data_IF_596589601787
#
_entry.id   IF_596589601787
#
_cell.length_a   1.000
_cell.length_b   1.000
_cell.length_c   1.000
_cell.angle_alpha   90.00
_cell.angle_beta   90.00
_cell.angle_gamma   90.00
#
_symmetry.space_group_name_H-M   'P 1'
#
loop_
_entity.id
_entity.type
_entity.pdbx_description
1 polymer ?
#
# COMPACT_ATOMS: atom_id res chain seq x y z
N UNK A 1 -25.61 9.71 -50.56
CA UNK A 1 -25.81 8.68 -49.65
C UNK A 1 -24.96 9.55 -47.99
N UNK A 2 -24.68 10.37 -48.32
CA UNK A 2 -23.59 10.98 -47.50
C UNK A 2 -24.42 12.00 -46.13
N UNK A 3 -25.89 12.10 -46.45
CA UNK A 3 -27.35 13.04 -45.56
C UNK A 3 -27.63 12.09 -44.37
N UNK A 4 -27.78 10.93 -44.55
CA UNK A 4 -28.54 10.06 -43.46
C UNK A 4 -27.48 9.47 -42.74
N UNK A 5 -26.45 9.23 -43.18
CA UNK A 5 -24.91 8.52 -42.06
C UNK A 5 -24.53 9.70 -41.35
N UNK A 6 -24.48 11.25 -41.69
CA UNK A 6 -24.01 11.96 -40.89
C UNK A 6 -25.28 12.43 -39.65
N UNK A 7 -26.35 12.75 -40.29
CA UNK A 7 -27.21 12.65 -39.35
C UNK A 7 -27.05 11.57 -38.15
N UNK A 8 -27.65 10.41 -38.19
CA UNK A 8 -27.15 9.38 -37.10
C UNK A 8 -25.96 8.94 -36.31
N UNK A 9 -24.83 9.69 -37.02
CA UNK A 9 -23.80 10.12 -36.13
C UNK A 9 -23.81 11.12 -34.88
N UNK A 10 -24.35 12.05 -36.02
CA UNK A 10 -24.98 13.30 -35.00
C UNK A 10 -25.36 13.08 -34.24
N UNK A 11 -26.86 12.09 -34.38
CA UNK A 11 -27.34 11.52 -33.04
C UNK A 11 -27.15 11.05 -31.97
N UNK A 12 -26.03 10.29 -32.42
CA UNK A 12 -25.15 9.28 -31.68
C UNK A 12 -24.43 10.20 -30.87
N UNK A 13 -23.46 11.00 -31.08
CA UNK A 13 -22.56 11.89 -30.67
C UNK A 13 -23.56 12.55 -29.60
N UNK A 14 -24.51 13.45 -29.57
CA UNK A 14 -25.48 14.24 -28.97
C UNK A 14 -26.22 12.98 -28.09
N UNK A 15 -26.34 12.07 -28.11
CA UNK A 15 -26.97 10.95 -27.17
C UNK A 15 -25.58 10.47 -25.78
N UNK A 16 -24.94 10.14 -26.30
CA UNK A 16 -23.70 10.25 -25.35
C UNK A 16 -23.10 11.27 -24.87
N UNK A 17 -23.19 12.44 -25.31
CA UNK A 17 -23.19 13.40 -24.62
C UNK A 17 -24.11 14.04 -23.25
N UNK A 18 -25.19 13.71 -23.93
CA UNK A 18 -26.27 13.92 -22.80
C UNK A 18 -26.32 12.49 -21.38
N UNK A 19 -26.00 11.61 -21.84
CA UNK A 19 -25.71 10.27 -21.26
C UNK A 19 -24.67 10.77 -19.43
N UNK A 20 -23.34 11.23 -20.83
CA UNK A 20 -22.33 11.89 -20.10
C UNK A 20 -22.74 12.85 -18.73
N UNK A 21 -23.43 13.40 -19.44
CA UNK A 21 -23.93 14.77 -18.38
C UNK A 21 -24.54 14.44 -17.13
N UNK A 22 -25.22 13.23 -17.50
CA UNK A 22 -26.44 12.98 -16.55
C UNK A 22 -25.44 12.11 -15.60
N UNK A 23 -24.29 11.33 -15.85
CA UNK A 23 -23.76 10.63 -15.21
C UNK A 23 -22.57 11.40 -14.02
N UNK A 24 -22.34 12.84 -14.99
CA UNK A 24 -21.39 13.34 -13.99
C UNK A 24 -22.63 14.03 -12.92
N UNK A 25 -23.61 14.40 -13.05
CA UNK A 25 -24.36 14.61 -11.93
C UNK A 25 -24.83 14.07 -10.78
N UNK A 26 -24.13 12.69 -11.05
CA UNK A 26 -24.73 11.26 -9.81
C UNK A 26 -23.12 11.53 -8.95
N UNK A 27 -22.16 11.50 -9.92
CA UNK A 27 -20.90 10.82 -9.85
C UNK A 27 -20.24 12.13 -8.57
N UNK A 28 -19.42 11.50 -7.66
CA UNK A 28 -18.87 12.09 -6.91
C UNK A 28 -17.52 11.99 -6.87
N UNK A 29 -16.58 12.74 -7.15
CA UNK A 29 -15.29 13.00 -7.26
C UNK A 29 -14.53 12.00 -6.18
N UNK A 30 -13.78 10.75 -6.52
CA UNK A 30 -13.04 10.02 -5.11
C UNK A 30 -12.61 10.93 -3.90
N UNK A 31 -11.99 11.96 -4.31
CA UNK A 31 -11.51 12.84 -2.77
C UNK A 31 -12.74 14.17 -2.03
N UNK A 32 -13.72 13.87 -2.55
CA UNK A 32 -14.79 14.39 -1.76
C UNK A 32 -15.94 13.59 -1.12
N UNK A 33 -15.16 11.83 -1.30
CA UNK A 33 -15.91 10.93 -0.55
C UNK A 33 -15.56 10.94 1.18
N UNK A 34 -16.65 10.74 1.89
CA UNK A 34 -16.27 11.03 3.23
C UNK A 34 -15.63 9.35 3.25
N UNK A 35 -14.63 9.74 4.73
CA UNK A 35 -13.66 8.54 5.33
C UNK A 35 -14.98 7.21 5.44
N UNK A 36 -15.74 7.26 5.89
CA UNK A 36 -16.56 6.14 6.19
C UNK A 36 -17.18 5.14 4.90
N UNK A 37 -16.92 5.68 4.26
CA UNK A 37 -17.35 4.79 2.53
C UNK A 37 -16.16 4.74 2.01
N UNK A 38 -15.31 5.22 2.00
CA UNK A 38 -13.78 5.27 1.50
C UNK A 38 -13.69 3.99 2.63
N UNK A 39 -13.52 3.51 3.79
CA UNK A 39 -13.37 2.15 4.64
C UNK A 39 -14.08 1.28 4.21
N UNK A 40 -15.67 1.53 3.74
CA UNK A 40 -15.90 0.56 3.55
C UNK A 40 -15.52 -0.50 1.68
N UNK A 41 -14.89 0.40 0.77
CA UNK A 41 -14.92 0.06 -0.03
C UNK A 41 -13.01 0.17 0.12
N UNK A 42 -12.18 -0.23 0.76
CA UNK A 42 -10.86 -0.39 0.91
C UNK A 42 -11.18 -2.10 0.64
N UNK A 43 -11.06 -2.63 0.09
CA UNK A 43 -10.09 -3.74 -0.29
C UNK A 43 -8.18 -4.01 0.14
N UNK A 44 -7.90 -4.60 1.10
CA UNK A 44 -6.80 -4.87 0.92
C UNK A 44 -6.23 -6.19 -0.32
N UNK A 45 -5.53 -5.51 -0.70
CA UNK A 45 -4.69 -5.84 -1.99
C UNK A 45 -3.57 -7.00 -1.31
N UNK A 46 -3.92 -8.12 -1.55
CA UNK A 46 -2.71 -9.36 -0.37
C UNK A 46 -1.45 -9.62 -1.69
N UNK A 47 -0.43 -8.07 -1.93
CA UNK A 47 0.82 -8.45 -2.63
C UNK A 47 1.39 -9.08 -1.58
N UNK A 48 2.06 -9.60 -2.36
CA UNK A 48 3.12 -10.81 -2.12
C UNK A 48 4.84 -9.81 -1.31
N UNK A 49 4.53 -10.32 -0.01
CA UNK A 49 5.50 -9.65 0.38
C UNK A 49 6.59 -10.04 0.63
N UNK A 50 7.90 -9.74 0.00
CA UNK A 50 9.53 -10.39 -0.16
C UNK A 50 9.98 -10.01 1.36
N UNK A 51 8.93 -9.62 2.33
CA UNK A 51 9.49 -9.77 3.52
C UNK A 51 8.82 -10.44 4.84
N UNK A 52 10.36 -11.35 5.86
CA UNK A 52 9.62 -12.08 6.69
C UNK A 52 9.69 -11.06 7.79
N UNK A 53 8.03 -11.24 8.78
CA UNK A 53 8.03 -10.52 9.67
C UNK A 53 8.56 -11.52 11.03
N UNK A 54 8.97 -10.44 11.94
CA UNK A 54 9.87 -10.87 13.36
C UNK A 54 8.93 -10.15 14.28
N UNK A 55 8.40 -10.49 15.50
CA UNK A 55 7.66 -9.83 16.99
C UNK A 55 9.17 -9.70 17.74
N UNK A 56 9.62 -8.93 18.11
CA UNK A 56 10.78 -8.08 19.10
C UNK A 56 10.14 -7.29 19.86
N UNK A 57 9.85 -7.70 20.94
CA UNK A 57 9.48 -6.53 22.15
C UNK A 57 8.01 -6.39 21.67
N UNK A 58 7.24 -6.61 21.33
CA UNK A 58 5.80 -6.16 21.20
C UNK A 58 5.79 -5.35 19.90
N UNK A 59 7.46 -5.26 19.16
CA UNK A 59 7.10 -4.57 18.09
C UNK A 59 7.24 -5.48 16.83
N UNK A 60 6.42 -5.54 15.50
CA UNK A 60 6.55 -5.97 14.34
C UNK A 60 8.27 -5.91 13.28
N UNK A 61 9.02 -6.58 12.83
CA UNK A 61 10.17 -6.17 13.10
C UNK A 61 10.16 -7.19 11.20
N UNK A 62 9.88 -6.14 9.83
CA UNK A 62 10.03 -6.47 8.67
C UNK A 62 11.31 -6.60 8.00
N UNK A 63 12.08 -7.86 7.91
CA UNK A 63 13.11 -7.96 7.32
C UNK A 63 13.14 -8.80 5.45
N UNK A 64 13.70 -7.77 4.55
CA UNK A 64 13.65 -8.63 3.37
C UNK A 64 14.38 -9.73 3.33
N UNK A 65 13.19 -10.82 2.08
CA UNK A 65 13.64 -12.26 1.85
C UNK A 65 14.93 -12.21 1.33
N UNK A 66 15.47 -11.50 0.85
CA UNK A 66 16.88 -11.46 -0.06
C UNK A 66 17.78 -11.72 1.06
N UNK A 67 17.88 -10.58 2.26
CA UNK A 67 19.09 -10.27 3.22
C UNK A 67 18.78 -11.50 4.25
N UNK A 68 17.61 -12.14 4.71
CA UNK A 68 17.41 -13.22 5.35
C UNK A 68 18.18 -14.75 4.68
N UNK A 69 17.77 -14.72 3.28
CA UNK A 69 18.24 -16.16 2.49
C UNK A 69 19.96 -15.67 2.89
N UNK A 70 20.52 -15.06 3.27
CA UNK A 70 22.34 -15.29 2.97
C UNK A 70 22.12 -15.42 4.54
N UNK A 71 21.13 -15.38 5.64
CA UNK A 71 21.56 -15.79 6.96
C UNK A 71 21.02 -16.60 7.15
N UNK A 72 20.18 -17.76 6.53
CA UNK A 72 19.58 -18.80 6.42
C UNK A 72 20.59 -19.73 7.29
N UNK A 73 21.76 -20.06 6.81
CA UNK A 73 22.72 -21.38 6.92
C UNK A 73 22.91 -21.02 8.32
N UNK A 74 22.48 -19.88 9.36
CA UNK A 74 22.71 -19.84 10.76
C UNK A 74 21.05 -20.55 11.17
N UNK A 75 20.12 -20.37 10.74
CA UNK A 75 18.60 -20.74 11.57
C UNK A 75 18.73 -22.15 12.21
N UNK A 76 19.45 -23.10 11.92
CA UNK A 76 19.89 -24.22 12.54
C UNK A 76 20.52 -24.34 14.03
N UNK A 77 21.31 -23.28 14.52
CA UNK A 77 21.91 -22.61 15.55
C UNK A 77 21.51 -22.25 16.54
N UNK A 78 20.42 -23.24 17.74
CA UNK A 78 19.93 -22.10 18.89
C UNK A 78 20.12 -21.09 19.52
N UNK A 79 20.85 -20.66 18.96
CA UNK A 79 21.98 -19.30 19.54
C UNK A 79 21.42 -17.98 18.36
N UNK A 80 20.88 -18.93 16.58
CA UNK A 80 20.56 -17.43 16.07
C UNK A 80 19.74 -16.65 16.12
N UNK A 81 18.60 -17.53 16.90
CA UNK A 81 17.55 -16.62 16.77
C UNK A 81 17.72 -15.61 17.93
N UNK A 82 18.73 -16.32 19.06
CA UNK A 82 18.75 -14.78 20.25
C UNK A 82 19.71 -13.99 20.00
N UNK A 83 20.81 -14.05 18.59
CA UNK A 83 21.64 -13.32 18.20
C UNK A 83 20.77 -12.18 17.38
N UNK A 84 20.10 -12.39 16.47
CA UNK A 84 19.15 -11.87 15.10
C UNK A 84 18.27 -10.79 16.10
N UNK A 85 17.69 -11.10 17.43
CA UNK A 85 17.00 -10.45 18.46
C UNK A 85 17.57 -9.50 19.19
N UNK A 86 18.81 -10.20 19.56
CA UNK A 86 19.77 -9.11 20.37
C UNK A 86 20.28 -7.91 19.04
N UNK A 87 21.02 -8.25 17.69
CA UNK A 87 21.03 -7.74 17.01
C UNK A 87 20.23 -6.03 16.19
N UNK A 88 18.81 -6.97 16.14
CA UNK A 88 18.26 -5.90 16.14
C UNK A 88 17.89 -5.11 16.71
N UNK A 89 17.67 -5.55 18.15
CA UNK A 89 16.97 -4.92 19.37
C UNK A 89 18.38 -3.67 19.45
N UNK A 90 19.65 -4.08 19.28
CA UNK A 90 20.70 -3.18 19.50
C UNK A 90 20.83 -2.02 18.72
N UNK A 91 20.46 -2.35 17.23
CA UNK A 91 20.08 -1.29 16.45
C UNK A 91 18.78 -0.62 16.65
N UNK A 92 17.98 -1.40 16.72
CA UNK A 92 16.62 -0.63 17.17
C UNK A 92 16.61 0.94 18.09
N UNK A 93 17.61 0.59 19.59
CA UNK A 93 17.62 0.91 20.83
C UNK A 93 18.85 2.46 20.37
N UNK A 94 20.08 2.13 19.18
CA UNK A 94 20.42 3.46 18.96
C UNK A 94 19.81 4.22 17.91
N UNK A 95 18.73 3.14 16.99
CA UNK A 95 18.19 3.94 15.95
C UNK A 95 17.03 5.14 16.84
N UNK A 96 16.67 4.52 17.76
CA UNK A 96 15.36 5.33 18.79
C UNK A 96 16.39 6.36 19.99
N UNK A 97 17.62 5.73 20.06
CA UNK A 97 18.16 7.17 20.79
C UNK A 97 18.61 8.04 20.16
N UNK A 98 18.99 8.01 18.63
CA UNK A 98 19.05 8.66 17.75
C UNK A 98 18.00 9.75 17.33
N UNK A 99 16.89 9.41 17.19
CA UNK A 99 15.76 9.86 17.18
C UNK A 99 15.64 10.74 18.08
N UNK A 100 15.59 10.51 19.78
CA UNK A 100 15.31 10.96 20.42
C UNK A 100 16.64 12.02 21.13
N UNK A 101 17.37 11.71 20.62
CA UNK A 101 18.95 12.74 20.51
C UNK A 101 18.08 13.98 19.30
N UNK A 102 18.03 13.64 18.01
CA UNK A 102 17.68 14.59 17.25
C UNK A 102 16.28 15.73 17.29
N UNK A 103 15.24 14.79 18.42
CA UNK A 103 13.91 15.59 18.69
C UNK A 103 13.96 16.83 19.87
N UNK A 104 15.39 16.66 20.31
CA UNK A 104 15.93 17.25 21.41
C UNK A 104 16.59 18.88 20.85
N UNK A 105 16.85 18.52 19.69
CA UNK A 105 17.11 20.25 18.88
C UNK A 105 16.41 20.45 18.07
#
# INVERSE_FOLDING_TARGET
MDCKLKKVVKGSVRNYCKELARRQAKEVPFCELPEIVIEKLIVWDDYESDYTTFDVCSMEIRVLDEELEKYRIYRHLPAYEKIIRNLVYFYNKNIMLVYKILKIF
#
